data_IF_241052050047
#
_entry.id   IF_241052050047
#
_cell.length_a   1.000
_cell.length_b   1.000
_cell.length_c   1.000
_cell.angle_alpha   90.00
_cell.angle_beta   90.00
_cell.angle_gamma   90.00
#
_symmetry.space_group_name_H-M   'P 1'
#
loop_
_entity.id
_entity.type
_entity.pdbx_description
1 polymer ?
#
# COMPACT_ATOMS: atom_id res chain seq x y z
N UNK A 1 29.52 6.35 -2.26
CA UNK A 1 28.89 5.36 -0.82
C UNK A 1 27.89 6.13 0.19
N UNK A 2 27.19 5.63 0.47
CA UNK A 2 26.28 6.19 1.72
C UNK A 2 26.01 4.62 2.61
N UNK A 3 25.81 5.23 3.74
CA UNK A 3 25.93 4.60 5.15
C UNK A 3 24.96 4.37 5.77
N UNK A 4 23.76 3.46 5.73
CA UNK A 4 22.64 4.02 6.86
C UNK A 4 22.78 3.83 8.04
N UNK A 5 23.72 2.98 8.45
CA UNK A 5 23.53 2.90 9.80
C UNK A 5 24.33 3.61 10.90
N UNK A 6 24.32 4.85 10.39
CA UNK A 6 25.35 5.81 11.44
C UNK A 6 24.18 7.53 10.93
N UNK A 7 23.41 7.03 10.64
CA UNK A 7 22.06 8.23 10.44
C UNK A 7 21.37 8.49 11.54
N UNK A 8 21.74 9.39 12.52
CA UNK A 8 20.38 9.90 13.86
C UNK A 8 19.40 9.92 13.26
N UNK A 9 19.00 10.85 11.82
CA UNK A 9 17.51 11.44 11.65
C UNK A 9 16.76 10.49 10.92
N UNK A 10 17.70 9.72 10.54
CA UNK A 10 16.68 7.89 9.77
C UNK A 10 17.24 6.76 10.26
N UNK A 11 17.35 6.40 11.43
CA UNK A 11 17.54 5.54 12.57
C UNK A 11 16.20 5.19 13.22
N UNK A 12 16.18 3.79 12.12
CA UNK A 12 15.01 2.84 13.00
C UNK A 12 15.51 2.66 14.08
N UNK A 13 14.51 3.16 15.18
CA UNK A 13 15.31 2.43 17.00
C UNK A 13 15.48 0.85 17.01
N UNK A 14 15.06 0.14 16.31
CA UNK A 14 15.22 -1.35 16.50
C UNK A 14 16.29 -1.45 15.66
N UNK A 15 17.68 -0.76 15.42
CA UNK A 15 18.80 -0.81 15.09
C UNK A 15 19.78 -1.56 15.71
N UNK A 16 19.37 -1.51 17.47
CA UNK A 16 20.20 -1.90 18.40
C UNK A 16 20.35 -3.60 17.80
N UNK A 17 21.22 -3.75 17.29
CA UNK A 17 22.10 -4.92 16.48
C UNK A 17 23.52 -4.97 15.73
N UNK A 18 24.87 -4.93 16.43
CA UNK A 18 25.95 -4.73 16.22
C UNK A 18 26.79 -5.85 15.23
N UNK A 19 25.57 -6.14 14.29
CA UNK A 19 25.86 -7.75 13.50
C UNK A 19 25.49 -7.61 12.06
N UNK A 20 24.90 -6.06 11.90
CA UNK A 20 24.82 -5.84 10.64
C UNK A 20 25.60 -4.56 9.61
N UNK A 21 25.99 -4.07 8.51
CA UNK A 21 25.85 -3.26 8.13
C UNK A 21 25.92 -2.91 6.70
N UNK A 22 24.84 -1.90 6.22
CA UNK A 22 24.45 -1.89 4.81
C UNK A 22 24.91 -0.68 4.07
N UNK A 23 25.69 -0.85 3.19
CA UNK A 23 26.12 -0.13 1.75
C UNK A 23 25.23 0.90 1.20
N UNK A 24 24.62 1.47 0.73
CA UNK A 24 24.29 1.64 -0.64
C UNK A 24 25.34 2.73 -1.21
N UNK A 25 25.39 1.82 -2.60
CA UNK A 25 26.26 2.47 -3.88
C UNK A 25 25.78 2.64 -4.63
N UNK A 26 26.19 3.80 -5.39
CA UNK A 26 25.79 4.26 -6.79
C UNK A 26 27.38 3.95 -7.40
N UNK A 27 27.12 3.58 -8.61
CA UNK A 27 28.31 3.48 -9.44
C UNK A 27 27.57 4.33 -10.55
N UNK A 28 29.16 4.61 -11.30
CA UNK A 28 30.08 5.49 -12.24
C UNK A 28 28.80 5.14 -13.50
N UNK A 29 28.63 4.31 -13.56
CA UNK A 29 27.76 3.72 -14.99
C UNK A 29 25.96 3.57 -14.42
N UNK A 30 25.53 4.49 -13.45
CA UNK A 30 24.37 4.64 -12.79
C UNK A 30 23.92 3.42 -12.40
N UNK A 31 24.47 2.33 -12.45
CA UNK A 31 24.04 0.89 -11.52
C UNK A 31 23.69 1.57 -9.89
N UNK A 32 22.49 0.81 -9.59
CA UNK A 32 22.31 1.16 -8.00
C UNK A 32 22.58 -0.56 -7.36
N UNK A 33 23.26 -0.74 -6.11
CA UNK A 33 23.50 -1.70 -5.45
C UNK A 33 23.30 -1.55 -3.78
N UNK A 34 22.32 -2.05 -3.17
CA UNK A 34 22.72 -2.23 -2.00
C UNK A 34 22.60 -3.31 -0.91
N UNK A 35 24.07 -3.08 -0.64
CA UNK A 35 25.10 -4.30 -0.52
C UNK A 35 24.61 -4.24 1.51
N UNK A 36 23.88 -5.70 1.75
CA UNK A 36 24.53 -5.89 3.39
C UNK A 36 25.56 -6.48 3.58
N UNK A 37 26.22 -6.80 4.55
CA UNK A 37 27.32 -7.65 5.31
C UNK A 37 26.73 -7.53 6.77
N UNK A 38 26.32 -9.25 7.01
CA UNK A 38 26.26 -9.26 8.26
C UNK A 38 26.83 -10.78 8.52
N UNK A 39 26.99 -10.87 9.73
CA UNK A 39 27.32 -12.15 10.69
C UNK A 39 26.75 -12.97 10.75
N UNK A 40 27.27 -14.17 10.08
CA UNK A 40 25.93 -15.52 10.07
C UNK A 40 26.08 -16.03 11.53
N UNK A 41 24.65 -16.00 11.80
CA UNK A 41 23.92 -16.63 13.41
C UNK A 41 23.67 -18.18 12.31
N UNK A 42 24.18 -19.28 12.66
CA UNK A 42 23.76 -20.45 12.10
C UNK A 42 22.06 -20.97 12.73
N UNK A 43 21.75 -20.53 13.59
CA UNK A 43 20.52 -20.54 14.13
C UNK A 43 19.17 -19.50 13.87
N UNK A 44 19.99 -18.52 12.68
CA UNK A 44 18.61 -17.69 11.99
C UNK A 44 19.35 -17.41 10.96
N UNK A 45 19.13 -18.20 9.74
CA UNK A 45 19.18 -18.01 8.12
C UNK A 45 18.33 -17.33 7.89
N UNK A 46 18.97 -16.20 6.67
CA UNK A 46 17.99 -15.96 6.41
C UNK A 46 16.75 -16.24 5.32
N UNK A 47 15.95 -16.28 5.37
CA UNK A 47 15.00 -17.00 5.25
C UNK A 47 13.45 -16.10 4.36
N UNK A 48 14.71 -15.31 3.06
CA UNK A 48 13.24 -14.94 2.44
C UNK A 48 13.00 -15.48 0.67
N UNK A 49 12.29 -15.68 0.64
CA UNK A 49 11.66 -16.59 -0.92
C UNK A 49 12.54 -15.54 -1.86
N UNK A 50 11.91 -14.56 -1.73
CA UNK A 50 13.41 -13.51 -2.88
C UNK A 50 15.09 -13.78 -2.97
N UNK A 51 15.46 -15.17 -1.78
CA UNK A 51 16.80 -14.80 -2.23
C UNK A 51 17.05 -16.00 -3.14
N UNK A 52 18.25 -15.50 -3.57
CA UNK A 52 19.49 -16.50 -4.16
C UNK A 52 20.38 -16.82 -3.78
N UNK A 53 20.45 -18.00 -4.12
CA UNK A 53 21.80 -18.33 -3.29
C UNK A 53 23.19 -18.29 -4.06
N UNK A 54 23.76 -17.07 -4.26
CA UNK A 54 25.14 -17.57 -5.22
C UNK A 54 26.23 -18.10 -4.83
N UNK A 55 27.04 -18.44 -3.68
CA UNK A 55 27.46 -18.92 -2.99
C UNK A 55 27.56 -19.39 -1.74
N UNK A 56 27.68 -20.58 -1.40
CA UNK A 56 27.86 -21.75 -0.14
C UNK A 56 28.49 -21.87 0.39
N UNK A 57 29.75 -21.71 1.38
CA UNK A 57 30.83 -22.05 1.30
C UNK A 57 30.76 -23.16 2.57
N UNK A 58 29.95 -23.41 3.53
CA UNK A 58 30.13 -24.02 4.74
C UNK A 58 28.61 -24.60 4.48
N UNK A 59 28.56 -25.07 3.55
CA UNK A 59 27.26 -25.31 3.24
C UNK A 59 25.54 -25.36 4.13
N UNK A 60 25.58 -24.03 4.95
CA UNK A 60 24.39 -23.97 5.95
C UNK A 60 22.91 -24.09 5.05
N UNK A 61 23.08 -23.54 3.47
CA UNK A 61 21.35 -23.50 3.09
C UNK A 61 21.39 -25.18 2.39
N UNK A 62 19.91 -25.35 2.35
CA UNK A 62 19.55 -26.39 1.66
C UNK A 62 19.79 -26.38 0.19
N UNK A 63 20.57 -27.56 -0.95
CA UNK A 63 21.27 -27.24 -2.45
C UNK A 63 19.86 -26.65 -3.27
N UNK A 64 18.32 -26.57 -3.08
CA UNK A 64 17.45 -26.29 -4.10
C UNK A 64 16.79 -25.39 -3.41
N UNK A 65 17.09 -24.09 -2.92
CA UNK A 65 16.31 -22.66 -2.49
C UNK A 65 16.08 -22.20 -3.89
N UNK A 66 15.13 -22.38 -4.54
CA UNK A 66 14.63 -21.46 -5.73
C UNK A 66 14.00 -20.17 -4.58
N UNK A 67 14.36 -19.28 -5.75
CA UNK A 67 13.66 -17.92 -5.82
C UNK A 67 12.12 -18.16 -5.82
N UNK A 68 11.24 -17.24 -5.00
CA UNK A 68 10.02 -17.35 -5.87
C UNK A 68 9.47 -16.05 -5.07
N UNK A 69 8.03 -16.01 -5.33
CA UNK A 69 7.74 -14.56 -4.56
C UNK A 69 6.48 -14.25 -3.94
N UNK A 70 6.33 -15.99 -3.48
CA UNK A 70 5.39 -16.35 -2.97
C UNK A 70 5.02 -16.27 -0.93
N UNK A 71 6.09 -15.65 -0.65
CA UNK A 71 6.01 -15.00 0.77
C UNK A 71 5.28 -13.01 0.25
N UNK A 72 5.56 -12.65 -0.50
CA UNK A 72 4.74 -11.62 -0.99
C UNK A 72 3.01 -11.52 -1.47
N UNK A 73 2.99 -12.81 -1.56
CA UNK A 73 1.62 -13.02 -2.45
C UNK A 73 0.33 -12.66 -1.33
N UNK A 74 -0.43 -11.48 -2.43
CA UNK A 74 -1.43 -10.59 -2.04
C UNK A 74 -2.49 -12.05 -0.65
N UNK A 75 -2.57 -11.80 0.61
CA UNK A 75 -3.04 -12.73 1.85
C UNK A 75 -4.41 -12.29 1.40
N UNK A 76 -5.32 -13.41 1.79
CA UNK A 76 -6.77 -13.67 1.53
C UNK A 76 -7.28 -12.46 3.04
N UNK A 77 -8.02 -12.13 2.89
CA UNK A 77 -8.59 -10.90 4.30
C UNK A 77 -9.09 -11.96 5.00
N UNK A 78 -9.06 -11.83 5.85
CA UNK A 78 -10.35 -12.16 7.07
C UNK A 78 -11.45 -11.23 6.81
N UNK A 79 -12.31 -11.66 7.78
CA UNK A 79 -13.52 -10.91 7.93
C UNK A 79 -13.54 -9.81 8.86
N UNK A 80 -12.48 -9.51 9.52
CA UNK A 80 -12.35 -9.04 10.50
C UNK A 80 -11.77 -7.71 9.89
N UNK A 81 -10.03 -8.13 9.30
CA UNK A 81 -9.63 -6.97 8.31
C UNK A 81 -9.92 -6.14 7.16
N UNK A 82 -11.20 -7.03 6.55
CA UNK A 82 -12.27 -6.50 5.99
C UNK A 82 -12.98 -5.60 6.58
N UNK A 83 -13.60 -5.85 7.44
CA UNK A 83 -14.06 -4.73 8.06
C UNK A 83 -13.06 -3.49 8.69
N UNK A 84 -12.45 -3.83 9.10
CA UNK A 84 -11.32 -2.87 10.21
C UNK A 84 -10.94 -1.49 8.51
N UNK A 85 -10.22 -2.34 7.38
CA UNK A 85 -10.19 -1.31 6.36
C UNK A 85 -11.37 -0.53 5.91
N UNK A 86 -12.41 -1.51 5.57
CA UNK A 86 -13.71 -0.41 6.00
C UNK A 86 -13.92 0.62 6.06
N UNK A 87 -13.85 1.01 7.60
CA UNK A 87 -14.16 1.71 8.91
C UNK A 87 -13.06 2.81 8.85
N UNK A 88 -11.40 2.42 8.37
CA UNK A 88 -11.09 2.97 8.53
C UNK A 88 -10.66 4.03 7.49
N UNK A 89 -11.27 3.40 5.95
CA UNK A 89 -11.22 4.28 5.02
C UNK A 89 -12.49 5.35 4.60
N UNK A 90 -13.58 4.96 4.99
CA UNK A 90 -14.64 5.74 5.42
C UNK A 90 -14.18 6.83 6.45
N UNK A 91 -13.88 6.25 7.69
CA UNK A 91 -13.97 7.11 8.73
C UNK A 91 -12.74 8.07 8.27
N UNK A 92 -11.58 8.28 7.65
CA UNK A 92 -10.68 8.99 7.45
C UNK A 92 -11.13 9.82 6.23
N UNK A 93 -11.96 9.39 5.24
CA UNK A 93 -12.27 10.35 4.50
C UNK A 93 -12.86 11.65 4.53
N UNK A 94 -13.69 11.39 5.75
CA UNK A 94 -14.06 12.46 6.61
C UNK A 94 -13.16 13.86 6.91
N UNK A 95 -11.56 13.41 7.26
CA UNK A 95 -10.66 14.36 7.33
C UNK A 95 -10.27 14.90 5.95
N UNK A 96 -10.12 14.35 4.72
CA UNK A 96 -9.80 14.72 3.77
C UNK A 96 -11.01 15.63 3.30
N UNK A 97 -12.00 15.22 3.88
CA UNK A 97 -13.07 16.25 3.52
C UNK A 97 -12.73 17.90 4.18
N UNK A 98 -13.10 17.63 5.71
CA UNK A 98 -12.79 18.41 6.47
C UNK A 98 -11.62 19.37 6.23
N UNK A 99 -10.55 18.62 5.70
CA UNK A 99 -9.11 19.53 5.17
C UNK A 99 -9.64 20.58 4.04
N UNK A 100 -10.12 20.05 2.89
CA UNK A 100 -10.88 20.43 1.80
C UNK A 100 -11.73 21.97 2.11
N UNK A 101 -12.69 21.91 3.01
CA UNK A 101 -13.76 22.57 3.39
C UNK A 101 -12.52 23.80 4.44
N UNK A 102 -11.49 23.41 5.07
CA UNK A 102 -10.86 24.30 6.24
C UNK A 102 -9.69 24.80 5.05
N UNK A 103 -9.33 24.91 3.48
CA UNK A 103 -8.68 25.57 3.15
C UNK A 103 -7.17 24.62 3.56
N UNK A 104 -6.91 23.45 3.96
CA UNK A 104 -5.72 23.19 4.23
C UNK A 104 -5.40 21.97 3.66
N UNK A 105 -4.62 22.70 2.42
CA UNK A 105 -4.58 21.71 1.63
C UNK A 105 -3.44 20.42 1.77
N UNK A 106 -2.43 20.65 2.19
CA UNK A 106 -1.42 19.69 2.99
C UNK A 106 -1.72 18.68 3.78
N UNK A 107 -2.83 19.26 4.42
CA UNK A 107 -3.95 18.41 5.44
C UNK A 107 -4.50 17.17 5.08
N UNK A 108 -5.03 18.11 3.93
CA UNK A 108 -6.46 16.85 2.98
C UNK A 108 -5.85 16.02 2.04
N UNK A 109 -4.13 16.67 1.76
CA UNK A 109 -3.53 15.90 0.68
C UNK A 109 -2.87 14.47 1.70
N UNK A 110 -2.19 14.44 3.02
CA UNK A 110 -1.72 13.73 3.51
C UNK A 110 -2.59 12.73 4.42
N UNK A 111 -4.26 13.41 4.09
CA UNK A 111 -5.12 12.26 4.74
C UNK A 111 -5.46 11.47 3.45
N UNK A 112 -6.01 12.11 2.29
CA UNK A 112 -5.86 11.32 1.24
C UNK A 112 -4.60 10.15 0.71
N UNK A 113 -3.59 10.74 0.99
CA UNK A 113 -2.33 10.01 0.53
C UNK A 113 -1.80 8.75 1.33
N UNK A 114 -1.99 9.00 2.62
CA UNK A 114 -1.46 7.76 3.80
C UNK A 114 -3.05 6.64 4.00
N UNK A 115 -3.43 7.37 4.82
CA UNK A 115 -4.53 6.44 5.71
C UNK A 115 -5.37 6.12 4.65
N UNK A 116 -6.30 6.62 3.76
CA UNK A 116 -6.96 6.98 2.98
C UNK A 116 -6.50 5.49 1.85
N UNK A 117 -5.43 6.38 1.13
CA UNK A 117 -4.90 5.53 0.03
C UNK A 117 -4.23 4.15 0.56
N UNK A 118 -3.85 3.73 1.82
CA UNK A 118 -3.52 2.49 2.44
C UNK A 118 -4.32 1.60 2.18
N UNK A 119 -5.70 2.21 2.50
CA UNK A 119 -6.87 1.20 2.69
C UNK A 119 -7.33 0.71 1.12
N UNK A 120 -7.29 1.91 0.67
CA UNK A 120 -7.89 1.71 -1.07
C UNK A 120 -7.12 1.07 -2.02
N UNK A 121 -5.51 0.82 -1.65
CA UNK A 121 -4.84 0.01 -2.45
C UNK A 121 -4.92 -1.33 -1.19
N UNK A 122 -5.04 -1.48 -0.45
CA UNK A 122 -5.29 -2.66 0.07
C UNK A 122 -6.82 -3.58 -0.22
N UNK A 123 -8.12 -2.71 -0.37
CA UNK A 123 -9.39 -3.04 -1.10
C UNK A 123 -8.85 -3.53 -2.69
N UNK A 124 -8.21 -2.85 -3.55
CA UNK A 124 -7.79 -3.39 -4.83
C UNK A 124 -6.91 -4.29 -4.82
N UNK A 125 -5.72 -4.21 -3.72
CA UNK A 125 -5.08 -5.56 -3.88
C UNK A 125 -6.33 -7.04 -3.45
N UNK A 126 -6.95 -6.87 -2.58
CA UNK A 126 -8.01 -8.14 -2.74
C UNK A 126 -8.86 -8.48 -3.35
N UNK A 127 -9.43 -7.28 -4.17
CA UNK A 127 -10.12 -7.39 -5.37
C UNK A 127 -9.51 -8.22 -6.66
N UNK A 128 -8.54 -8.25 -6.65
CA UNK A 128 -7.52 -8.71 -7.81
C UNK A 128 -6.63 -10.12 -7.07
N UNK A 129 -6.65 -9.59 -6.04
CA UNK A 129 -6.50 -11.23 -5.36
C UNK A 129 -7.19 -11.96 -5.50
N UNK A 130 -8.73 -12.20 -5.19
CA UNK A 130 -9.81 -13.15 -5.41
C UNK A 130 -9.70 -13.24 -6.80
N UNK A 131 -9.86 -13.06 -7.71
CA UNK A 131 -9.66 -12.92 -9.36
C UNK A 131 -8.47 -14.03 -9.86
N UNK A 132 -7.51 -14.25 -9.16
CA UNK A 132 -5.52 -14.63 -9.04
C UNK A 132 -6.00 -15.39 -7.82
N UNK A 133 -7.09 -16.01 -7.32
CA UNK A 133 -6.71 -17.14 -6.18
C UNK A 133 -5.70 -17.07 -5.02
N UNK A 134 -5.19 -15.53 -4.85
CA UNK A 134 -4.53 -14.97 -4.19
C UNK A 134 -3.02 -15.47 -4.05
N UNK A 135 -2.80 -15.88 -5.43
CA UNK A 135 -1.19 -16.15 -5.83
C UNK A 135 -0.91 -15.11 -6.52
N UNK A 136 -0.79 -14.36 -6.47
CA UNK A 136 0.20 -13.06 -6.98
C UNK A 136 0.69 -12.21 -5.96
N UNK A 137 1.82 -11.35 -6.46
CA UNK A 137 2.66 -10.83 -5.91
C UNK A 137 2.61 -8.86 -6.78
N UNK A 138 1.72 -8.04 -5.71
CA UNK A 138 1.49 -6.90 -6.85
C UNK A 138 2.62 -6.00 -6.57
N UNK A 139 3.69 -6.15 -5.78
CA UNK A 139 4.60 -5.30 -5.27
C UNK A 139 4.42 -4.00 -4.15
N UNK A 140 5.77 -3.73 -4.20
CA UNK A 140 5.20 -2.75 -3.44
C UNK A 140 4.23 -1.62 -4.27
N UNK A 141 3.41 -0.83 -2.84
CA UNK A 141 2.70 -0.11 -3.50
C UNK A 141 2.21 -0.18 -4.42
N UNK A 142 1.82 -2.05 -4.84
CA UNK A 142 1.28 -2.17 -5.56
C UNK A 142 1.01 -1.87 -7.12
N UNK A 143 2.60 -1.81 -7.36
CA UNK A 143 3.02 -1.55 -9.13
C UNK A 143 2.75 -1.62 -10.25
N UNK A 144 2.65 -3.24 -9.85
CA UNK A 144 2.21 -4.47 -10.64
C UNK A 144 0.62 -4.39 -10.87
N UNK A 145 -0.03 -3.65 -10.45
CA UNK A 145 -1.72 -3.55 -10.10
C UNK A 145 -2.35 -3.41 -12.06
N UNK A 146 -1.82 -2.96 -12.47
CA UNK A 146 -1.79 -2.61 -13.60
C UNK A 146 -1.86 -3.84 -14.56
N UNK A 147 -0.85 -4.69 -14.38
CA UNK A 147 -1.14 -5.89 -15.49
C UNK A 147 -1.94 -7.15 -14.67
N UNK A 148 -3.60 -6.27 -14.33
CA UNK A 148 -4.20 -7.55 -13.42
C UNK A 148 -5.75 -6.93 -13.61
N UNK A 149 -5.76 -5.80 -14.14
CA UNK A 149 -6.91 -4.60 -14.29
C UNK A 149 -7.13 -4.59 -16.12
N UNK A 150 -8.04 -4.19 -16.19
CA UNK A 150 -8.68 -3.29 -17.40
C UNK A 150 -7.92 -1.84 -17.35
N UNK A 151 -7.50 -1.18 -18.77
CA UNK A 151 -7.37 0.16 -19.08
C UNK A 151 -7.93 1.23 -18.57
N UNK A 152 -9.45 0.65 -18.03
CA UNK A 152 -10.58 2.22 -17.74
C UNK A 152 -10.36 2.27 -16.53
N UNK A 153 -10.49 0.94 -15.77
CA UNK A 153 -10.06 0.28 -14.20
C UNK A 153 -8.90 1.58 -13.86
N UNK A 154 -8.00 1.02 -14.66
CA UNK A 154 -6.41 2.21 -14.22
C UNK A 154 -6.47 3.11 -14.36
N UNK A 155 -7.21 3.75 -15.44
CA UNK A 155 -7.36 5.44 -15.74
C UNK A 155 -7.88 6.39 -14.76
N UNK A 156 -9.21 5.46 -14.27
CA UNK A 156 -9.41 5.95 -12.88
C UNK A 156 -8.96 5.58 -11.81
N UNK A 157 -8.49 5.01 -11.53
CA UNK A 157 -7.03 4.66 -10.23
C UNK A 157 -6.25 6.08 -10.27
N UNK A 158 -5.86 6.19 -11.50
CA UNK A 158 -4.36 7.00 -12.02
C UNK A 158 -5.21 8.71 -11.25
N UNK A 159 -6.75 8.53 -11.82
CA UNK A 159 -7.45 9.91 -11.50
C UNK A 159 -7.42 10.38 -10.14
N UNK A 160 -7.28 9.23 -9.03
CA UNK A 160 -7.36 9.31 -7.41
C UNK A 160 -6.09 10.33 -7.00
N UNK A 161 -4.81 10.31 -8.18
CA UNK A 161 -3.47 10.64 -7.75
C UNK A 161 -3.64 12.54 -7.97
N UNK A 162 -4.02 13.01 -7.30
CA UNK A 162 -3.96 14.31 -7.77
C UNK A 162 -3.00 15.26 -7.04
N UNK A 163 -3.01 16.47 -8.05
CA UNK A 163 -1.79 17.64 -7.32
C UNK A 163 -2.55 18.03 -5.60
N UNK A 164 -1.81 18.92 -5.25
CA UNK A 164 -2.20 19.83 -3.83
C UNK A 164 -3.22 20.73 -4.45
N UNK A 165 -4.52 20.92 -5.52
CA UNK A 165 -4.59 21.43 -5.27
C UNK A 165 -6.30 20.90 -4.57
N UNK A 166 -6.91 21.64 -4.03
CA UNK A 166 -8.25 21.08 -3.04
C UNK A 166 -9.95 20.19 -4.19
N UNK A 167 -10.01 21.15 -5.03
CA UNK A 167 -10.59 20.75 -6.13
C UNK A 167 -10.34 18.90 -6.89
N UNK A 168 -9.02 19.34 -6.86
CA UNK A 168 -8.60 17.69 -7.52
C UNK A 168 -8.71 16.62 -6.41
N UNK A 169 -8.24 17.16 -5.39
CA UNK A 169 -8.12 16.56 -3.84
C UNK A 169 -9.78 15.77 -3.87
N UNK A 170 -11.12 17.12 -3.90
CA UNK A 170 -12.11 16.42 -3.74
C UNK A 170 -12.59 15.43 -4.73
N UNK A 171 -12.46 15.30 -5.75
CA UNK A 171 -13.11 14.46 -7.56
C UNK A 171 -11.74 13.49 -6.87
N UNK A 172 -10.42 13.41 -6.40
CA UNK A 172 -9.70 12.08 -6.29
C UNK A 172 -10.71 11.38 -5.25
N UNK A 173 -10.96 12.04 -4.20
CA UNK A 173 -11.70 11.36 -2.62
C UNK A 173 -13.05 10.78 -2.97
N UNK A 174 -14.03 11.37 -4.03
CA UNK A 174 -14.79 10.99 -4.83
C UNK A 174 -15.15 9.46 -6.00
N UNK A 175 -13.60 9.53 -6.62
CA UNK A 175 -13.35 8.84 -7.53
C UNK A 175 -12.63 7.50 -6.66
N UNK A 176 -12.47 7.69 -5.59
CA UNK A 176 -11.77 6.83 -4.63
C UNK A 176 -13.03 5.85 -3.93
N UNK A 177 -13.53 7.13 -3.34
CA UNK A 177 -15.29 6.26 -2.69
C UNK A 177 -16.20 5.60 -3.54
N UNK A 178 -16.25 5.76 -4.71
CA UNK A 178 -16.82 4.85 -5.91
C UNK A 178 -16.33 3.44 -5.84
N UNK A 179 -14.50 3.60 -6.12
CA UNK A 179 -14.06 2.44 -6.54
C UNK A 179 -13.83 1.59 -5.64
N UNK A 180 -13.88 2.28 -4.29
CA UNK A 180 -13.21 1.64 -2.95
C UNK A 180 -14.78 0.39 -2.87
N UNK A 181 -15.96 1.33 -3.11
CA UNK A 181 -17.41 0.63 -2.66
C UNK A 181 -17.53 -0.78 -3.35
N UNK A 182 -17.79 -0.45 -4.65
CA UNK A 182 -17.61 -1.06 -5.70
C UNK A 182 -16.89 -2.62 -5.76
N UNK A 183 -15.38 -2.31 -5.20
CA UNK A 183 -14.27 -3.33 -4.71
C UNK A 183 -15.05 -3.91 -3.61
N UNK A 184 -15.32 -3.34 -2.37
CA UNK A 184 -16.14 -3.63 -0.95
C UNK A 184 -17.06 -4.43 -1.46
N UNK A 185 -18.36 -4.02 -2.10
CA UNK A 185 -19.70 -5.31 -2.41
C UNK A 185 -18.86 -6.98 -2.91
N UNK A 186 -17.90 -6.38 -4.28
CA UNK A 186 -17.47 -7.82 -4.86
C UNK A 186 -16.78 -8.46 -4.13
N UNK A 187 -15.86 -8.07 -3.20
CA UNK A 187 -15.40 -8.72 -2.39
C UNK A 187 -16.38 -9.36 -1.07
N UNK A 188 -17.40 -8.73 -0.32
CA UNK A 188 -18.19 -8.88 0.42
C UNK A 188 -18.88 -10.59 0.00
N UNK A 189 -19.35 -10.32 -1.56
CA UNK A 189 -20.23 -11.48 -2.50
C UNK A 189 -19.56 -12.26 -2.35
N UNK A 190 -18.26 -12.49 -3.09
CA UNK A 190 -17.34 -13.63 -3.52
C UNK A 190 -16.88 -14.41 -2.22
N UNK A 191 -16.30 -13.70 -1.20
CA UNK A 191 -15.94 -14.09 0.39
C UNK A 191 -17.06 -14.47 1.65
N UNK A 192 -18.29 -14.30 0.91
CA UNK A 192 -18.85 -14.44 2.00
C UNK A 192 -18.98 -13.51 3.42
N UNK A 193 -18.71 -12.39 3.00
CA UNK A 193 -18.13 -11.17 4.19
C UNK A 193 -19.66 -10.37 4.49
N UNK A 194 -19.51 -9.89 5.46
CA UNK A 194 -20.27 -8.88 5.78
C UNK A 194 -19.82 -7.30 5.77
N UNK A 195 -20.49 -6.62 5.06
CA UNK A 195 -19.87 -5.52 4.62
C UNK A 195 -21.11 -3.94 4.83
N UNK A 196 -20.91 -3.03 5.68
CA UNK A 196 -22.02 -2.29 6.38
C UNK A 196 -22.31 -0.98 5.40
N UNK A 197 -23.23 -1.59 4.39
CA UNK A 197 -23.40 -0.82 3.64
C UNK A 197 -24.45 0.33 3.74
N UNK A 198 -24.69 0.61 5.23
CA UNK A 198 -25.26 1.89 5.94
C UNK A 198 -24.14 2.71 6.09
N UNK A 199 -23.12 2.53 6.22
CA UNK A 199 -22.14 2.85 7.30
C UNK A 199 -21.71 4.06 5.56
N UNK A 200 -21.12 3.15 4.61
CA UNK A 200 -20.47 3.50 2.98
C UNK A 200 -21.68 4.62 2.52
N UNK A 201 -23.01 4.24 2.69
CA UNK A 201 -24.01 5.10 1.74
C UNK A 201 -23.68 6.24 3.10
N UNK A 202 -24.09 6.51 4.27
CA UNK A 202 -23.92 7.75 5.23
C UNK A 202 -22.61 8.50 5.19
N UNK A 203 -21.58 8.14 4.71
CA UNK A 203 -20.17 8.53 4.59
C UNK A 203 -20.22 9.36 3.24
N UNK A 204 -20.51 8.62 2.09
CA UNK A 204 -20.89 9.04 0.64
C UNK A 204 -20.98 9.89 0.72
N UNK A 205 -23.11 10.27 1.28
CA UNK A 205 -23.77 11.07 1.41
C UNK A 205 -23.33 12.12 1.85
N UNK A 206 -22.81 12.18 2.77
CA UNK A 206 -21.77 13.31 3.75
C UNK A 206 -21.30 13.97 3.27
N UNK A 207 -20.20 12.93 2.19
CA UNK A 207 -19.04 13.68 1.55
C UNK A 207 -19.83 14.54 0.17
N UNK A 208 -20.64 13.89 0.03
CA UNK A 208 -21.42 14.55 -1.34
C UNK A 208 -22.04 16.27 -0.95
N UNK A 209 -22.57 15.90 0.09
CA UNK A 209 -23.43 17.53 0.92
C UNK A 209 -22.43 18.15 1.06
N UNK A 210 -21.16 17.61 1.55
CA UNK A 210 -20.10 18.46 1.81
C UNK A 210 -19.12 19.61 0.75
N UNK A 211 -19.25 18.48 -0.66
CA UNK A 211 -18.63 18.79 -1.63
C UNK A 211 -19.31 19.89 -2.55
N UNK A 212 -20.57 19.83 -1.84
CA UNK A 212 -21.71 21.25 -2.40
C UNK A 212 -21.52 22.62 -1.58
N UNK A 213 -20.80 22.48 -0.54
CA UNK A 213 -20.49 23.79 0.31
C UNK A 213 -19.19 24.25 0.06
N UNK A 214 -18.45 23.15 -0.15
CA UNK A 214 -17.62 23.85 -0.96
C UNK A 214 -17.12 24.34 -2.33
N UNK A 215 -17.76 23.52 -3.39
CA UNK A 215 -18.09 24.10 -4.87
C UNK A 215 -18.74 25.94 -4.36
N UNK A 216 -19.73 25.86 -3.60
CA UNK A 216 -20.06 27.77 -3.16
C UNK A 216 -19.20 28.09 -2.57
N UNK A 217 -18.36 27.93 -2.11
CA UNK A 217 -16.10 28.56 -1.47
C UNK A 217 -16.04 28.92 -2.63
N UNK A 218 -15.75 28.84 -3.82
CA UNK A 218 -14.77 28.87 -4.97
C UNK A 218 -15.40 29.64 -6.09
#
# INVERSE_FOLDING_TARGET
>A
MQMTDSMEIVDDPKNEAANQITYLMLFTDTNRIDLKLKTIDKQKLPNDSLTKILLDKDALFPGDLKSSDEDYWVKKPTQKQFSECCNEFWWVSTYVMKGVLRQEEMYAKDMLEKPVRDMFLLMLSWQVGIKNNFSINLGSSNKFLKKHIDNDLWKRILITYPNAELSNIYDSLMEMTDLFHSAAIEIAEELDYIYNLQEAQQTKEYLLQRGKEFNNLL
#
